data_IF_954081465869
#
_entry.id   IF_954081465869
#
_cell.length_a   1.000
_cell.length_b   1.000
_cell.length_c   1.000
_cell.angle_alpha   90.00
_cell.angle_beta   90.00
_cell.angle_gamma   90.00
#
_symmetry.space_group_name_H-M   'P 1'
#
loop_
_entity.id
_entity.type
_entity.pdbx_description
1 polymer ?
#
# COMPACT_ATOMS: atom_id res chain seq x y z
N UNK A 1 2.57 -7.37 11.67
CA UNK A 1 3.23 -8.91 11.67
C UNK A 1 3.16 -9.65 9.84
N UNK A 2 4.07 -9.97 9.41
CA UNK A 2 4.58 -10.96 7.84
C UNK A 2 3.20 -11.92 7.92
N UNK A 3 2.76 -11.91 6.46
CA UNK A 3 1.61 -13.01 6.42
C UNK A 3 2.68 -14.60 6.02
N UNK A 4 3.38 -13.85 5.41
CA UNK A 4 4.60 -14.54 4.73
C UNK A 4 6.21 -14.16 4.83
N UNK A 5 7.24 -15.44 4.68
CA UNK A 5 8.31 -14.93 4.28
C UNK A 5 8.49 -14.22 3.35
N UNK A 6 9.86 -14.14 2.80
CA UNK A 6 10.20 -13.07 1.84
C UNK A 6 9.69 -14.23 0.65
N UNK A 7 9.11 -13.48 -0.62
CA UNK A 7 8.96 -14.40 -1.74
C UNK A 7 9.68 -13.55 -3.21
N UNK A 8 9.99 -13.80 -4.14
CA UNK A 8 10.53 -13.15 -5.33
C UNK A 8 9.94 -13.43 -6.10
N UNK A 9 9.28 -14.49 -6.22
CA UNK A 9 8.86 -15.00 -7.98
C UNK A 9 7.55 -14.05 -7.64
N UNK A 10 6.77 -13.85 -9.00
CA UNK A 10 5.81 -13.00 -9.58
C UNK A 10 4.61 -14.06 -9.44
N UNK A 11 4.44 -14.89 -9.88
CA UNK A 11 3.69 -15.51 -9.86
C UNK A 11 3.30 -15.91 -9.07
N UNK A 12 3.81 -16.29 -7.80
CA UNK A 12 3.37 -16.74 -6.37
C UNK A 12 2.77 -15.94 -5.60
N UNK A 13 3.76 -14.33 -5.86
CA UNK A 13 2.98 -12.91 -5.54
C UNK A 13 1.60 -12.98 -5.60
N UNK A 14 1.54 -13.40 -7.21
CA UNK A 14 -0.05 -12.74 -7.77
C UNK A 14 -1.03 -13.73 -7.40
N UNK A 15 -0.94 -14.48 -6.21
CA UNK A 15 -2.01 -15.78 -5.69
C UNK A 15 -2.28 -14.29 -4.32
N UNK A 16 -1.69 -12.96 -4.76
CA UNK A 16 -2.65 -12.49 -3.82
C UNK A 16 -2.99 -11.12 -4.21
N UNK A 17 -3.84 -10.32 -3.47
CA UNK A 17 -4.07 -8.99 -3.96
C UNK A 17 -4.68 -8.44 -2.56
N UNK A 18 -3.47 -7.78 -2.02
CA UNK A 18 -3.85 -7.22 -0.32
C UNK A 18 -4.34 -5.57 0.01
N UNK A 19 -4.82 -5.23 -1.41
CA UNK A 19 -4.94 -3.56 -1.54
C UNK A 19 -6.42 -3.84 -2.15
N UNK A 20 -7.43 -3.87 -1.51
CA UNK A 20 -8.56 -3.56 -2.20
C UNK A 20 -9.80 -2.43 -1.40
N UNK A 21 -10.57 -1.73 -2.18
CA UNK A 21 -11.21 -0.82 -1.74
C UNK A 21 -12.18 -1.10 -2.44
N UNK A 22 -13.57 -0.96 -1.18
CA UNK A 22 -15.13 -1.14 -1.33
C UNK A 22 -15.83 -0.08 -1.91
N UNK A 23 -17.46 -0.10 -1.75
CA UNK A 23 -18.17 1.54 -1.87
C UNK A 23 -17.97 2.27 -1.11
N UNK A 24 -17.29 1.95 0.32
CA UNK A 24 -16.95 2.54 1.33
C UNK A 24 -15.56 4.23 1.10
N UNK A 25 -14.88 3.22 0.28
CA UNK A 25 -13.75 4.42 -0.55
C UNK A 25 -14.67 5.15 -1.75
N UNK A 26 -14.40 6.76 -1.04
CA UNK A 26 -15.40 7.34 -2.11
C UNK A 26 -14.80 7.08 -3.65
N UNK A 27 -13.65 6.89 -3.62
CA UNK A 27 -12.84 6.78 -5.17
C UNK A 27 -12.78 5.35 -5.61
N UNK A 28 -13.58 4.48 -5.05
CA UNK A 28 -14.11 3.28 -5.62
C UNK A 28 -15.11 2.96 -6.44
N UNK A 29 -15.64 2.23 -7.56
CA UNK A 29 -16.74 2.36 -8.60
C UNK A 29 -17.56 2.24 -7.25
N UNK A 30 -18.93 2.41 -8.16
CA UNK A 30 -20.21 1.89 -7.03
C UNK A 30 -20.49 0.45 -6.71
N UNK A 31 -20.07 -0.14 -8.10
CA UNK A 31 -20.21 -1.40 -7.95
C UNK A 31 -19.04 -2.55 -7.13
N UNK A 32 -18.08 -1.80 -6.28
CA UNK A 32 -17.69 -2.31 -5.61
C UNK A 32 -17.79 -2.90 -4.15
N UNK A 33 -19.13 -3.55 -4.09
CA UNK A 33 -19.83 -3.68 -3.08
C UNK A 33 -18.84 -5.43 -2.97
N UNK A 34 -18.96 -5.79 -1.16
CA UNK A 34 -18.19 -7.01 -0.67
C UNK A 34 -18.50 -8.28 -1.92
N UNK A 35 -20.31 -8.30 -1.62
CA UNK A 35 -20.29 -9.50 -2.83
C UNK A 35 -19.61 -9.25 -4.17
N UNK A 36 -19.27 -8.47 -4.68
CA UNK A 36 -19.37 -8.40 -6.16
C UNK A 36 -17.85 -8.98 -6.40
N UNK A 37 -16.99 -8.20 -5.53
CA UNK A 37 -15.58 -8.46 -4.83
C UNK A 37 -15.07 -10.16 -4.90
N UNK A 38 -15.84 -10.70 -4.08
CA UNK A 38 -15.90 -11.91 -3.80
C UNK A 38 -15.93 -12.87 -4.74
N UNK A 39 -17.35 -12.47 -5.87
CA UNK A 39 -17.25 -13.22 -6.99
C UNK A 39 -16.59 -12.91 -7.58
N UNK A 40 -16.08 -11.44 -8.18
CA UNK A 40 -14.48 -11.91 -9.19
C UNK A 40 -13.81 -12.14 -8.69
N UNK A 41 -13.51 -12.69 -7.25
CA UNK A 41 -11.90 -13.06 -6.96
C UNK A 41 -12.30 -14.71 -6.78
N UNK A 42 -13.47 -15.21 -6.93
CA UNK A 42 -13.61 -16.74 -7.01
C UNK A 42 -13.72 -17.31 -8.16
N UNK A 43 -13.51 -16.31 -9.74
CA UNK A 43 -12.97 -16.33 -11.02
C UNK A 43 -11.50 -16.80 -11.13
N UNK A 44 -10.59 -16.55 -9.87
CA UNK A 44 -9.24 -15.99 -10.31
C UNK A 44 -8.40 -17.26 -9.38
N UNK A 45 -7.35 -17.68 -9.60
CA UNK A 45 -6.51 -18.42 -8.31
C UNK A 45 -5.92 -17.24 -7.37
N UNK A 46 -6.92 -16.68 -6.78
CA UNK A 46 -5.96 -15.97 -5.41
C UNK A 46 -6.38 -16.91 -4.39
N UNK A 47 -5.63 -16.67 -3.81
CA UNK A 47 -5.15 -17.17 -2.24
C UNK A 47 -5.45 -16.64 -1.31
N UNK A 48 -5.45 -14.86 -1.38
CA UNK A 48 -5.80 -14.36 0.09
C UNK A 48 -5.68 -13.03 -0.48
N UNK A 49 -6.93 -12.54 -0.30
CA UNK A 49 -7.02 -10.89 -0.24
C UNK A 49 -7.47 -10.03 1.34
N UNK A 50 -6.97 -8.81 0.89
CA UNK A 50 -6.92 -7.85 1.94
C UNK A 50 -8.40 -6.79 1.24
N UNK A 51 -9.39 -6.53 2.19
CA UNK A 51 -9.88 -5.20 2.23
C UNK A 51 -9.81 -4.32 3.03
N UNK A 52 -9.21 -3.20 2.18
CA UNK A 52 -8.39 -2.36 2.86
C UNK A 52 -9.15 -0.78 2.44
N UNK A 53 -10.48 -0.40 2.52
CA UNK A 53 -10.94 0.81 2.53
C UNK A 53 -10.19 1.87 3.57
N UNK A 54 -9.76 3.06 2.60
CA UNK A 54 -9.13 4.51 2.92
C UNK A 54 -9.62 4.62 4.86
N UNK A 55 -9.28 4.58 5.46
CA UNK A 55 -9.12 5.77 6.53
C UNK A 55 -8.38 6.85 6.90
N UNK A 56 -8.95 8.14 6.66
CA UNK A 56 -8.58 9.59 6.45
C UNK A 56 -7.79 9.67 7.92
N UNK A 57 -7.32 10.41 8.31
CA UNK A 57 -7.08 11.25 9.61
C UNK A 57 -8.84 12.22 9.84
N UNK A 58 -9.18 11.75 11.35
CA UNK A 58 -10.66 12.55 11.73
C UNK A 58 -11.71 11.88 11.05
N UNK A 59 -11.64 10.75 10.08
CA UNK A 59 -12.76 10.06 9.76
C UNK A 59 -13.20 9.48 10.72
N UNK A 60 -14.55 9.81 10.63
CA UNK A 60 -15.74 9.04 11.68
C UNK A 60 -16.06 7.81 11.04
N UNK A 61 -17.02 7.08 11.67
CA UNK A 61 -17.43 5.73 11.08
C UNK A 61 -16.97 4.27 10.30
N UNK A 62 -15.66 4.51 10.10
CA UNK A 62 -14.68 3.72 9.76
C UNK A 62 -15.03 1.88 10.38
N UNK A 63 -14.50 2.35 11.53
CA UNK A 63 -14.84 1.12 12.68
C UNK A 63 -16.44 0.41 11.91
N UNK A 64 -17.38 0.98 11.96
CA UNK A 64 -18.90 0.54 11.49
C UNK A 64 -18.80 -0.19 10.02
N UNK A 65 -17.80 0.51 8.59
CA UNK A 65 -17.69 -0.50 7.44
C UNK A 65 -17.26 -1.54 7.75
N UNK A 66 -15.67 -1.53 9.02
CA UNK A 66 -15.36 -2.06 9.28
C UNK A 66 -16.19 -4.27 9.61
N UNK A 67 -16.98 -3.37 10.52
CA UNK A 67 -18.03 -4.06 11.29
C UNK A 67 -18.94 -5.10 10.18
N UNK A 68 -19.37 -3.89 9.02
CA UNK A 68 -20.29 -4.18 8.49
C UNK A 68 -19.85 -5.36 7.37
N UNK A 69 -18.23 -5.39 6.88
CA UNK A 69 -17.43 -6.41 6.12
C UNK A 69 -17.54 -7.40 6.93
N UNK A 70 -16.92 -7.77 8.08
CA UNK A 70 -17.01 -8.71 8.62
C UNK A 70 -18.71 -9.40 8.76
N UNK A 71 -19.78 -8.70 9.48
CA UNK A 71 -20.94 -9.12 8.66
C UNK A 71 -21.00 -10.08 7.77
N UNK A 72 -20.93 -9.13 6.60
CA UNK A 72 -21.04 -9.65 5.25
C UNK A 72 -19.99 -11.40 5.07
N UNK A 73 -19.32 -11.19 5.78
CA UNK A 73 -17.92 -12.38 5.55
C UNK A 73 -18.49 -13.52 6.53
N UNK A 74 -20.08 -13.42 7.20
CA UNK A 74 -19.91 -14.21 8.57
C UNK A 74 -21.17 -15.62 7.90
N UNK A 75 -19.94 -16.35 7.94
CA UNK A 75 -20.47 -18.33 7.10
C UNK A 75 -20.47 -18.54 6.15
N UNK A 76 -19.75 -17.67 5.57
CA UNK A 76 -19.28 -17.44 3.90
C UNK A 76 -18.02 -18.80 3.68
N UNK A 77 -18.36 -19.92 3.23
CA UNK A 77 -17.26 -20.88 2.63
C UNK A 77 -16.46 -20.22 1.49
N UNK A 78 -14.91 -19.62 1.53
CA UNK A 78 -14.41 -19.21 0.18
C UNK A 78 -13.17 -19.71 0.51
N UNK A 79 -12.85 -20.01 -0.94
CA UNK A 79 -11.45 -21.08 -1.46
C UNK A 79 -10.37 -20.14 -1.17
N UNK A 80 -10.60 -18.76 -0.57
CA UNK A 80 -9.18 -18.24 -0.23
C UNK A 80 -9.66 -17.49 0.57
N UNK A 81 -8.78 -17.13 1.48
CA UNK A 81 -8.88 -16.03 2.96
C UNK A 81 -8.96 -14.54 2.34
N UNK A 82 -9.57 -14.36 3.19
CA UNK A 82 -10.37 -12.57 3.45
C UNK A 82 -9.72 -12.02 4.56
N UNK A 83 -8.86 -11.26 4.54
CA UNK A 83 -8.39 -9.95 5.85
C UNK A 83 -9.34 -8.42 5.59
N UNK A 84 -9.64 -8.84 7.21
CA UNK A 84 -10.31 -7.37 6.89
C UNK A 84 -9.26 -6.09 7.86
N UNK A 85 -9.26 -5.28 7.05
CA UNK A 85 -8.13 -3.78 7.22
C UNK A 85 -8.55 -2.28 7.16
N UNK A 86 -7.51 -1.92 6.95
CA UNK A 86 -7.24 -0.34 6.08
C UNK A 86 -6.24 -0.30 5.48
N UNK A 87 -6.44 1.11 4.90
CA UNK A 87 -5.48 1.50 4.36
C UNK A 87 -5.31 3.15 4.94
N UNK A 88 -4.89 2.92 6.05
CA UNK A 88 -4.24 3.74 6.67
C UNK A 88 -3.22 4.79 7.04
N UNK A 89 -3.96 6.13 6.96
CA UNK A 89 -2.86 7.28 6.95
C UNK A 89 -1.61 7.51 7.86
N UNK A 90 -0.73 7.42 7.84
CA UNK A 90 0.66 8.00 8.38
C UNK A 90 0.78 9.29 7.60
N UNK A 91 -0.05 10.05 7.84
CA UNK A 91 -0.23 11.93 7.69
C UNK A 91 0.48 12.85 7.98
N UNK A 92 1.34 12.49 8.96
CA UNK A 92 2.57 13.15 9.42
C UNK A 92 3.32 12.39 10.71
N UNK A 93 4.50 12.68 11.14
CA UNK A 93 5.77 12.27 11.63
C UNK A 93 5.15 11.70 12.93
N UNK A 94 5.31 10.10 13.36
CA UNK A 94 4.51 9.75 14.09
C UNK A 94 3.20 10.09 14.56
N UNK A 95 2.20 10.23 13.46
CA UNK A 95 0.83 10.60 13.74
C UNK A 95 -0.21 9.87 12.75
N UNK A 96 -1.15 9.38 13.50
CA UNK A 96 -1.94 7.95 12.38
C UNK A 96 -3.39 8.53 12.75
N UNK A 97 -4.18 7.78 11.21
CA UNK A 97 -5.17 7.75 11.13
C UNK A 97 -5.91 6.94 12.49
N UNK A 98 -5.72 5.86 12.61
CA UNK A 98 -6.85 4.92 13.50
C UNK A 98 -5.64 4.98 15.15
N UNK A 99 -6.81 4.64 15.75
CA UNK A 99 -6.41 4.43 17.21
C UNK A 99 -5.49 3.00 17.72
N UNK A 100 -5.25 2.73 18.78
CA UNK A 100 -4.56 1.62 19.21
C UNK A 100 -5.45 0.57 18.96
N UNK A 101 -6.63 0.38 19.61
CA UNK A 101 -7.87 -0.13 19.49
C UNK A 101 -8.48 -0.62 18.72
N UNK A 102 -8.52 0.40 17.74
CA UNK A 102 -8.55 0.03 16.00
C UNK A 102 -7.41 -0.64 15.29
N UNK A 103 -6.29 -0.55 15.56
CA UNK A 103 -5.29 -1.13 14.80
C UNK A 103 -5.11 -2.26 15.18
N UNK A 104 -4.95 -2.72 16.45
CA UNK A 104 -5.31 -4.11 16.88
C UNK A 104 -6.35 -5.09 16.83
N UNK A 105 -7.49 -4.43 16.31
CA UNK A 105 -8.31 -5.03 15.57
C UNK A 105 -8.64 -5.71 14.03
N UNK A 106 -7.59 -5.13 13.57
CA UNK A 106 -7.38 -5.65 11.91
C UNK A 106 -6.98 -6.74 11.79
N UNK A 107 -7.28 -7.36 10.57
CA UNK A 107 -6.71 -8.51 10.03
C UNK A 107 -5.13 -8.05 9.53
N UNK A 108 -5.27 -6.97 9.02
CA UNK A 108 -4.48 -6.26 7.85
C UNK A 108 -4.28 -5.05 8.25
N UNK A 109 -3.32 -4.64 8.01
CA UNK A 109 -2.94 -3.12 8.80
C UNK A 109 -2.05 -2.38 7.37
N UNK A 110 -2.36 -1.97 6.30
CA UNK A 110 -1.75 -1.34 5.09
C UNK A 110 -1.62 0.37 5.18
N UNK A 111 -0.68 0.83 5.76
CA UNK A 111 -0.55 2.45 5.57
C UNK A 111 0.20 2.96 4.53
N UNK A 112 -0.46 4.28 4.33
CA UNK A 112 0.01 4.41 3.19
C UNK A 112 1.03 5.86 3.44
N UNK A 113 2.25 6.65 3.44
CA UNK A 113 2.93 7.71 4.01
C UNK A 113 3.12 8.65 3.71
N UNK A 114 2.87 9.31 2.24
CA UNK A 114 3.20 9.98 1.11
C UNK A 114 1.46 10.46 0.43
N UNK A 115 0.35 10.57 0.66
CA UNK A 115 -0.59 11.03 0.26
C UNK A 115 -1.00 12.69 0.41
N UNK A 116 0.32 13.20 -0.04
CA UNK A 116 0.28 15.05 0.15
C UNK A 116 -0.76 15.53 -0.74
N UNK A 117 -1.09 14.67 -1.26
CA UNK A 117 -2.46 15.15 -2.67
C UNK A 117 -3.80 15.21 -1.23
N UNK A 118 -4.18 14.79 -0.48
CA UNK A 118 -4.95 14.81 0.47
C UNK A 118 -5.10 15.82 1.76
N UNK A 119 -6.08 16.91 2.18
CA UNK A 119 -5.65 17.99 2.74
C UNK A 119 -5.69 17.92 4.13
N UNK A 120 -5.82 16.64 4.90
CA UNK A 120 -5.58 15.95 5.51
C UNK A 120 -3.67 15.48 6.28
N UNK A 121 -3.37 15.81 5.05
CA UNK A 121 -1.84 15.71 5.41
C UNK A 121 -0.84 16.52 6.11
N UNK A 122 -0.23 16.56 6.68
CA UNK A 122 0.99 17.72 6.90
C UNK A 122 2.10 17.48 6.23
N UNK A 123 2.32 18.82 5.41
CA UNK A 123 3.21 18.47 4.25
C UNK A 123 4.56 20.03 5.07
N UNK A 124 6.05 19.36 4.34
CA UNK A 124 6.99 19.90 4.93
C UNK A 124 7.20 21.20 5.43
N UNK A 125 7.73 21.60 6.16
CA UNK A 125 7.73 23.20 6.27
C UNK A 125 9.14 23.42 4.85
N UNK A 126 10.12 22.78 4.81
CA UNK A 126 10.71 22.94 3.33
C UNK A 126 10.37 22.25 2.27
N UNK A 127 9.50 23.28 1.25
CA UNK A 127 8.66 22.51 0.31
C UNK A 127 9.61 22.13 -0.83
N UNK A 128 10.96 22.29 -0.65
CA UNK A 128 11.87 21.69 -2.42
C UNK A 128 11.51 19.75 -2.04
N UNK A 129 12.05 19.29 -3.32
CA UNK A 129 12.00 18.57 -3.95
C UNK A 129 12.52 16.94 -2.22
N UNK A 130 14.02 18.44 -2.13
CA UNK A 130 14.53 17.38 -1.03
C UNK A 130 14.12 17.22 0.46
N UNK A 131 13.07 18.50 0.53
CA UNK A 131 12.36 18.45 1.92
C UNK A 131 11.28 17.07 2.23
N UNK A 132 10.44 17.11 0.44
CA UNK A 132 9.58 16.06 0.72
C UNK A 132 10.12 14.60 0.69
N UNK A 133 11.02 14.50 -0.22
CA UNK A 133 11.58 13.25 0.42
C UNK A 133 12.09 12.72 1.55
N UNK A 134 13.03 13.88 2.11
CA UNK A 134 13.06 13.46 3.65
C UNK A 134 11.81 13.44 4.49
N UNK A 135 10.85 14.01 4.05
CA UNK A 135 9.67 13.84 4.91
C UNK A 135 9.27 12.38 4.79
N UNK A 136 8.89 12.16 3.90
CA UNK A 136 8.61 10.41 3.35
C UNK A 136 9.55 9.28 4.33
N UNK A 137 11.13 9.82 4.61
CA UNK A 137 11.72 8.69 5.08
C UNK A 137 11.36 8.86 6.61
N UNK A 138 11.05 10.00 7.23
CA UNK A 138 10.80 10.67 8.14
C UNK A 138 9.35 9.51 8.77
N UNK A 139 8.37 9.87 7.56
CA UNK A 139 7.45 8.93 8.08
C UNK A 139 7.33 7.62 8.46
N UNK A 140 7.76 7.37 7.43
CA UNK A 140 8.10 5.20 6.87
C UNK A 140 9.19 5.05 8.63
N UNK A 141 9.75 5.98 8.70
CA UNK A 141 10.42 5.72 9.90
C UNK A 141 9.57 5.28 11.24
N UNK A 142 9.23 7.01 11.20
CA UNK A 142 8.13 6.76 12.24
C UNK A 142 7.18 5.74 12.45
N UNK A 143 6.65 5.44 11.42
CA UNK A 143 5.63 4.14 11.34
C UNK A 143 6.29 3.28 11.51
N UNK A 144 7.62 2.71 11.37
CA UNK A 144 7.67 1.17 11.39
C UNK A 144 8.68 1.26 12.87
N UNK A 145 8.73 2.51 13.68
CA UNK A 145 9.65 2.22 15.02
C UNK A 145 8.28 2.87 15.93
N UNK A 146 6.72 2.58 15.30
CA UNK A 146 6.11 2.53 16.19
C UNK A 146 4.85 0.90 16.13
N UNK A 147 5.55 0.10 15.29
CA UNK A 147 5.31 -1.30 14.60
C UNK A 147 3.63 -1.36 14.37
N UNK A 148 3.18 -0.13 13.69
CA UNK A 148 2.00 -0.32 13.72
C UNK A 148 1.60 -1.03 12.31
N UNK A 149 2.41 -0.83 11.48
CA UNK A 149 2.02 -1.46 9.97
C UNK A 149 2.52 -3.24 10.11
N UNK A 150 1.24 -3.54 8.80
CA UNK A 150 2.27 -5.44 8.44
C UNK A 150 2.81 -5.09 7.56
N UNK A 151 2.25 -3.45 6.25
CA UNK A 151 2.93 -3.46 5.32
C UNK A 151 2.49 -2.01 4.45
N UNK A 152 3.32 -1.18 3.91
CA UNK A 152 3.65 -0.08 4.13
C UNK A 152 3.40 -0.36 2.41
N UNK A 153 1.72 1.01 2.21
CA UNK A 153 1.35 1.16 0.52
C UNK A 153 2.35 1.85 -0.32
N UNK A 154 2.07 1.34 -1.63
CA UNK A 154 2.51 2.01 -2.98
C UNK A 154 3.80 3.04 -2.64
N UNK A 155 4.88 2.81 -1.61
CA UNK A 155 5.29 3.52 -1.05
C UNK A 155 6.83 4.58 -2.35
N UNK A 156 6.69 5.73 -1.98
CA UNK A 156 7.50 6.17 -2.57
C UNK A 156 6.79 6.66 -4.26
N UNK A 157 5.59 6.70 -4.37
CA UNK A 157 4.88 7.14 -5.90
C UNK A 157 4.99 8.79 -5.78
N UNK A 158 5.62 9.47 -6.59
CA UNK A 158 5.59 10.52 -6.90
C UNK A 158 5.03 11.13 -7.47
N UNK A 159 3.74 10.86 -8.13
CA UNK A 159 2.37 11.75 -8.02
C UNK A 159 1.85 12.02 -7.44
N UNK A 160 1.66 11.88 -6.15
CA UNK A 160 0.99 12.18 -4.89
C UNK A 160 2.37 13.73 -4.70
N UNK A 161 3.16 13.77 -4.65
CA UNK A 161 4.42 15.02 -4.34
C UNK A 161 4.66 15.80 -5.16
N UNK A 162 5.17 15.72 -6.63
CA UNK A 162 5.23 16.63 -7.69
C UNK A 162 4.42 17.76 -7.72
N UNK A 163 3.01 17.92 -7.67
CA UNK A 163 2.72 18.83 -7.59
C UNK A 163 2.41 20.25 -6.25
N UNK A 164 3.44 19.48 -5.11
CA UNK A 164 3.36 20.20 -4.20
C UNK A 164 4.96 20.86 -3.85
N UNK A 165 6.23 20.48 -4.71
CA UNK A 165 7.18 21.09 -4.89
C UNK A 165 7.41 22.33 -5.17
N UNK A 166 7.84 23.27 -4.57
CA UNK A 166 8.05 24.47 -5.17
C UNK A 166 9.24 25.12 -5.65
N UNK A 167 10.12 23.81 -6.01
CA UNK A 167 10.98 24.09 -7.54
C UNK A 167 10.68 23.75 -8.83
N UNK A 168 11.15 24.00 -9.68
CA UNK A 168 10.96 24.17 -11.18
C UNK A 168 11.61 22.58 -11.70
N UNK A 169 10.95 21.26 -11.30
CA UNK A 169 11.67 20.15 -11.38
C UNK A 169 10.76 19.58 -12.65
N UNK A 170 9.72 20.13 -13.34
CA UNK A 170 9.41 19.64 -14.38
C UNK A 170 7.88 19.43 -13.74
N UNK A 171 7.10 18.48 -14.48
CA UNK A 171 5.91 17.56 -14.09
C UNK A 171 5.74 16.27 -14.65
N UNK A 172 6.93 15.70 -14.52
CA UNK A 172 7.00 14.11 -14.96
C UNK A 172 7.40 13.63 -13.40
N UNK A 173 5.95 13.16 -12.70
CA UNK A 173 6.37 12.02 -11.38
C UNK A 173 7.88 11.39 -11.21
N UNK A 174 8.09 10.66 -12.21
CA UNK A 174 9.76 9.81 -12.21
C UNK A 174 11.06 10.81 -11.79
N UNK A 175 10.42 12.14 -11.89
CA UNK A 175 11.63 12.68 -10.89
C UNK A 175 11.73 12.74 -9.89
N UNK A 176 10.90 12.59 -9.27
CA UNK A 176 11.00 12.52 -7.68
C UNK A 176 11.20 11.21 -6.92
N UNK A 177 10.77 9.86 -7.76
CA UNK A 177 11.30 8.80 -7.43
C UNK A 177 12.66 8.28 -7.49
N UNK A 178 13.49 9.15 -8.90
CA UNK A 178 14.42 8.89 -8.99
C UNK A 178 15.55 9.67 -8.06
N UNK A 179 14.73 10.70 -7.13
CA UNK A 179 15.52 11.43 -6.50
C UNK A 179 16.18 10.70 -5.35
N UNK A 180 14.85 9.79 -5.00
CA UNK A 180 15.02 8.97 -3.78
C UNK A 180 16.75 7.89 -3.75
N UNK A 181 17.15 8.30 -2.24
CA UNK A 181 18.89 7.48 -2.37
C UNK A 181 18.81 6.09 -1.81
N UNK A 182 19.19 5.17 -2.58
CA UNK A 182 18.95 3.49 -2.51
C UNK A 182 19.83 3.52 -1.27
N UNK A 183 20.29 3.72 -0.67
CA UNK A 183 21.14 3.63 0.69
C UNK A 183 19.57 3.71 1.61
N UNK A 184 19.12 4.95 1.37
CA UNK A 184 18.37 5.05 2.54
C UNK A 184 16.95 4.18 2.37
N UNK A 185 16.63 4.00 1.00
CA UNK A 185 15.58 2.67 1.01
C UNK A 185 15.92 1.50 1.65
N UNK A 186 17.29 0.88 1.30
CA UNK A 186 18.00 0.08 2.09
C UNK A 186 17.66 -0.33 3.28
N UNK A 187 18.42 0.75 4.13
CA UNK A 187 17.86 1.39 5.22
C UNK A 187 16.80 0.74 5.81
N UNK A 188 15.89 1.44 5.16
CA UNK A 188 14.07 1.58 5.82
C UNK A 188 13.80 -0.13 5.76
N UNK A 189 14.16 -0.66 4.61
CA UNK A 189 14.47 -2.19 4.40
C UNK A 189 14.72 -2.98 5.64
N UNK A 190 15.72 -2.58 5.76
CA UNK A 190 16.55 -3.04 7.15
C UNK A 190 16.14 -2.72 8.42
N UNK A 191 15.71 -1.91 8.66
CA UNK A 191 13.88 -1.23 9.88
C UNK A 191 13.11 -2.45 10.18
N UNK A 192 12.24 -2.11 8.45
CA UNK A 192 11.13 -3.63 8.34
C UNK A 192 11.06 -4.65 8.46
N UNK A 193 12.60 -4.73 8.60
CA UNK A 193 12.66 -6.68 8.72
C UNK A 193 12.85 -6.92 9.81
N UNK A 194 13.23 -6.09 10.98
CA UNK A 194 13.29 -5.94 12.21
C UNK A 194 12.06 -5.86 12.97
N UNK A 195 10.50 -4.80 12.69
CA UNK A 195 9.52 -5.05 13.29
C UNK A 195 8.90 -5.75 12.14
N UNK A 196 8.98 -6.51 11.12
CA UNK A 196 8.04 -7.43 10.39
C UNK A 196 6.73 -7.34 9.66
N UNK A 197 7.37 -5.43 9.13
CA UNK A 197 6.75 -4.88 8.01
C UNK A 197 7.09 -5.13 6.63
N UNK A 198 6.04 -5.58 5.53
CA UNK A 198 6.41 -5.94 4.58
C UNK A 198 6.46 -4.40 3.48
N UNK A 199 6.59 -4.45 2.18
CA UNK A 199 6.74 -3.59 1.39
C UNK A 199 5.65 -3.59 -0.03
N UNK A 200 4.04 -2.97 -0.28
CA UNK A 200 3.57 -3.16 -0.90
C UNK A 200 4.60 -3.65 -2.78
N UNK A 201 4.08 -4.18 -3.37
CA UNK A 201 4.75 -4.13 -4.37
C UNK A 201 3.18 -4.04 -5.20
N UNK A 202 2.54 -2.51 -5.48
CA UNK A 202 1.85 -2.11 -6.15
C UNK A 202 1.64 -1.84 -7.56
N UNK A 203 0.92 -3.01 -7.70
CA UNK A 203 1.20 -3.08 -9.43
C UNK A 203 0.93 -1.72 -10.34
N UNK A 204 0.14 -0.75 -10.27
CA UNK A 204 -0.21 0.25 -10.69
C UNK A 204 0.78 1.45 -10.54
N UNK A 205 1.53 1.15 -9.57
CA UNK A 205 2.44 2.17 -8.93
C UNK A 205 3.93 1.72 -9.80
N UNK A 206 3.76 0.38 -10.16
CA UNK A 206 5.15 -0.29 -11.15
C UNK A 206 4.98 0.11 -12.39
N UNK A 207 3.50 -0.32 -13.00
CA UNK A 207 3.46 0.31 -14.32
C UNK A 207 3.54 1.52 -14.55
N UNK A 208 3.43 2.17 -13.85
CA UNK A 208 3.72 3.78 -13.91
C UNK A 208 5.18 4.19 -13.77
N UNK A 209 5.85 3.51 -13.03
CA UNK A 209 6.95 3.96 -12.69
C UNK A 209 8.11 2.76 -12.82
N UNK A 210 8.16 1.59 -14.11
CA UNK A 210 9.33 0.87 -14.31
C UNK A 210 10.47 1.13 -14.21
N UNK A 211 11.03 2.13 -14.05
CA UNK A 211 12.89 1.99 -13.70
C UNK A 211 12.91 2.02 -12.55
N UNK A 212 11.41 3.25 -11.75
CA UNK A 212 12.42 2.52 -10.01
C UNK A 212 11.74 1.84 -9.10
N UNK A 213 10.74 0.84 -10.17
CA UNK A 213 10.25 -0.24 -9.16
C UNK A 213 10.77 -1.10 -9.44
N UNK A 214 11.83 -1.14 -10.46
CA UNK A 214 12.89 -2.55 -11.17
C UNK A 214 14.12 -2.07 -9.55
N UNK A 215 14.44 -0.85 -9.33
CA UNK A 215 15.54 -0.78 -8.59
C UNK A 215 15.03 -0.87 -7.38
N UNK A 216 13.90 -0.35 -6.57
CA UNK A 216 13.25 -0.68 -5.55
C UNK A 216 13.28 -2.29 -5.23
N UNK A 217 12.40 -3.15 -6.20
CA UNK A 217 12.33 -4.06 -6.04
C UNK A 217 13.82 -5.08 -5.89
N UNK A 218 14.89 -4.23 -6.34
CA UNK A 218 16.04 -5.18 -6.30
C UNK A 218 16.64 -4.91 -5.32
N UNK A 219 16.72 -3.85 -4.66
CA UNK A 219 17.60 -3.10 -3.36
C UNK A 219 16.31 -4.07 -2.57
N UNK A 220 15.07 -4.76 -2.09
CA UNK A 220 14.63 -5.85 -1.65
C UNK A 220 14.87 -6.77 -1.79
N UNK A 221 15.49 -6.90 -2.21
CA UNK A 221 15.88 -8.59 -2.72
C UNK A 221 17.51 -8.36 -2.08
N UNK A 222 18.11 -8.06 -2.28
CA UNK A 222 19.63 -7.66 -2.02
C UNK A 222 19.32 -7.50 -0.02
N UNK A 223 18.25 -6.94 0.12
CA UNK A 223 18.18 -6.95 1.70
C UNK A 223 17.50 -7.93 2.32
N UNK A 224 16.88 -8.42 1.92
CA UNK A 224 15.74 -9.53 1.92
C UNK A 224 14.88 -9.23 2.35
N UNK A 225 14.37 -8.02 2.07
CA UNK A 225 12.40 -7.30 2.62
C UNK A 225 11.67 -8.25 2.21
N UNK A 226 10.55 -8.37 2.72
CA UNK A 226 9.36 -9.19 2.23
C UNK A 226 8.23 -8.17 1.38
N UNK A 227 7.97 -8.82 0.50
CA UNK A 227 6.95 -7.39 -0.18
C UNK A 227 5.63 -8.54 -0.10
N UNK A 228 4.50 -7.44 -0.27
CA UNK A 228 3.13 -8.28 -0.61
C UNK A 228 2.64 -7.40 -2.00
N UNK A 229 2.21 -8.07 -2.61
CA UNK A 229 1.54 -7.57 -3.93
C UNK A 229 -0.06 -7.34 -3.55
N UNK A 230 -0.04 -6.02 -4.30
CA UNK A 230 -1.08 -5.12 -4.37
C UNK A 230 -1.65 -4.58 -5.40
N UNK A 231 -2.84 -4.20 -5.69
CA UNK A 231 -3.72 -3.71 -6.76
C UNK A 231 -3.93 -2.61 -6.63
N UNK A 232 -4.06 -1.78 -5.18
CA UNK A 232 -4.70 0.01 -5.28
C UNK A 232 -6.46 -0.30 -5.95
N UNK A 233 -7.40 -1.56 -5.89
CA UNK A 233 -8.39 -2.11 -6.62
C UNK A 233 -9.63 -1.11 -6.36
N UNK A 234 -9.97 -0.23 -7.19
CA UNK A 234 -11.11 0.71 -7.07
C UNK A 234 -12.07 0.05 -8.35
N UNK A 235 -12.37 -0.97 -9.10
CA UNK A 235 -12.58 -1.23 -10.12
C UNK A 235 -12.48 -2.85 -10.18
N UNK A 236 -13.74 -3.63 -10.53
CA UNK A 236 -13.93 -5.46 -10.61
C UNK A 236 -13.21 -6.15 -11.55
N UNK A 237 -12.50 -4.93 -12.71
CA UNK A 237 -11.96 -5.44 -13.73
C UNK A 237 -10.27 -6.00 -13.53
N UNK A 238 -9.96 -5.33 -12.03
CA UNK A 238 -8.81 -4.84 -11.34
C UNK A 238 -8.65 -5.62 -9.83
N UNK A 239 -9.58 -6.63 -9.83
CA UNK A 239 -9.85 -7.49 -8.55
C UNK A 239 -8.24 -8.95 -9.17
N UNK A 240 -8.11 -8.98 -10.28
CA UNK A 240 -7.17 -10.52 -10.51
C UNK A 240 -5.46 -9.28 -10.88
N UNK A 241 -4.67 -10.26 -9.82
CA UNK A 241 -3.26 -9.26 -10.52
C UNK A 241 -2.56 -10.49 -11.27
N UNK A 242 -2.86 -11.63 -11.33
CA UNK A 242 -2.29 -12.47 -12.40
C UNK A 242 -2.34 -12.14 -13.72
N UNK A 243 -2.84 -10.96 -14.49
CA UNK A 243 -3.56 -11.01 -15.55
C UNK A 243 -2.53 -9.86 -15.68
N UNK A 244 -1.51 -9.31 -14.60
CA UNK A 244 -0.62 -8.19 -15.34
C UNK A 244 1.07 -9.42 -14.63
N UNK A 245 1.02 -10.35 -14.25
CA UNK A 245 2.34 -11.65 -14.08
C UNK A 245 3.37 -11.12 -14.81
N UNK A 246 3.42 -11.51 -15.99
CA UNK A 246 4.31 -11.52 -17.26
C UNK A 246 5.07 -10.22 -17.09
N UNK A 247 4.10 -9.07 -17.10
CA UNK A 247 4.68 -7.24 -17.46
C UNK A 247 5.27 -6.99 -16.28
N UNK A 248 4.91 -7.48 -14.95
CA UNK A 248 5.81 -7.65 -13.76
C UNK A 248 6.96 -8.14 -13.85
N UNK A 249 7.25 -9.34 -14.01
CA UNK A 249 8.33 -9.88 -14.49
C UNK A 249 8.96 -8.98 -14.94
N UNK A 250 8.87 -9.35 -16.35
CA UNK A 250 9.49 -8.28 -18.08
C UNK A 250 10.19 -6.97 -16.81
N UNK A 251 9.54 -6.31 -15.83
CA UNK A 251 10.04 -5.09 -15.36
C UNK A 251 11.10 -5.31 -14.40
N UNK A 252 10.00 -6.29 -13.38
CA UNK A 252 11.12 -6.17 -12.34
C UNK A 252 12.21 -7.17 -11.88
N UNK A 253 12.03 -8.22 -13.12
CA UNK A 253 13.11 -9.63 -13.10
C UNK A 253 14.35 -9.00 -14.72
#
# INVERSE_FOLDING_TARGET
>A
MYLHGAIYDIDELAHENLHIHTTFSRCAKRNMTLDNILDEAMKTNLKTIAITDHHQPFEKGFEDNVKMIRQGLRGRELPFKVLVGGELSSYDVGNFSDTDEENASFDYRLYSCNHYHQDSWVHPEDRSLKGYIDRCFENINALLLAERADCIAHPFVGKYIIEYVEEDIGSDPCTVTAAFDDGRIAEAMELSKKVQTAWELNVGAILSDPVFYRRFFNIGREVGAVFNLGMDTHSLDRVDPEKYSDELKRILL
#
